data_IF_029139079452
#
_entry.id   IF_029139079452
#
_cell.length_a   1.000
_cell.length_b   1.000
_cell.length_c   1.000
_cell.angle_alpha   90.00
_cell.angle_beta   90.00
_cell.angle_gamma   90.00
#
_symmetry.space_group_name_H-M   'P 1'
#
loop_
_entity.id
_entity.type
_entity.pdbx_description
1 polymer ?
#
# COMPACT_ATOMS: atom_id res chain seq x y z
N UNK A 1 22.10 -39.28 -1.58
CA UNK A 1 22.20 -38.24 -1.39
C UNK A 1 20.75 -37.43 -1.18
N UNK A 2 20.36 -37.01 -0.36
CA UNK A 2 19.51 -36.65 0.02
C UNK A 2 18.81 -35.26 -0.58
N UNK A 3 17.79 -34.61 -1.50
CA UNK A 3 17.69 -33.82 -1.85
C UNK A 3 16.96 -33.19 -0.56
N UNK A 4 18.07 -32.18 -0.09
CA UNK A 4 17.65 -31.13 1.12
C UNK A 4 16.43 -30.42 0.09
N UNK A 5 15.32 -30.07 0.71
CA UNK A 5 14.14 -28.97 -0.09
C UNK A 5 14.33 -28.11 1.06
N UNK A 6 15.19 -27.27 0.80
CA UNK A 6 15.58 -26.22 1.44
C UNK A 6 14.37 -25.12 1.97
N UNK A 7 13.50 -25.32 1.39
CA UNK A 7 12.09 -24.57 1.46
C UNK A 7 11.33 -25.51 2.67
N UNK A 8 10.83 -26.69 2.49
CA UNK A 8 10.11 -27.62 3.79
C UNK A 8 10.75 -27.06 5.04
N UNK A 9 12.21 -27.08 4.88
CA UNK A 9 13.25 -27.42 6.04
C UNK A 9 12.56 -25.98 6.82
N UNK A 10 12.81 -24.91 6.14
CA UNK A 10 12.58 -23.59 6.45
C UNK A 10 11.48 -23.29 7.12
N UNK A 11 10.14 -23.70 6.10
CA UNK A 11 9.33 -23.62 6.75
C UNK A 11 8.52 -24.23 8.18
N UNK A 12 8.99 -25.46 8.17
CA UNK A 12 9.05 -26.03 8.81
C UNK A 12 9.69 -25.85 10.39
N UNK A 13 11.30 -25.10 9.94
CA UNK A 13 12.22 -24.41 11.47
C UNK A 13 11.23 -23.55 11.53
N UNK A 14 10.86 -22.77 11.03
CA UNK A 14 10.05 -21.18 11.30
C UNK A 14 8.42 -21.61 12.17
N UNK A 15 7.79 -22.44 11.71
CA UNK A 15 6.62 -22.89 12.27
C UNK A 15 7.10 -23.90 13.68
N UNK A 16 8.12 -24.78 13.63
CA UNK A 16 8.56 -25.23 15.01
C UNK A 16 9.26 -24.15 15.89
N UNK A 17 10.03 -23.06 15.22
CA UNK A 17 10.71 -22.52 15.88
C UNK A 17 9.51 -21.47 16.69
N UNK A 18 8.79 -20.74 16.23
CA UNK A 18 8.20 -20.03 16.71
C UNK A 18 7.08 -20.04 16.85
N UNK A 19 6.07 -21.14 16.51
CA UNK A 19 4.75 -22.17 16.92
C UNK A 19 4.15 -20.58 15.63
N UNK A 20 2.89 -21.59 15.89
CA UNK A 20 1.46 -21.50 14.89
C UNK A 20 1.00 -20.28 16.01
N UNK A 21 1.06 -20.02 17.19
CA UNK A 21 0.67 -19.22 18.43
C UNK A 21 1.15 -17.79 17.83
N UNK A 22 2.18 -17.82 18.14
CA UNK A 22 3.29 -16.41 17.63
C UNK A 22 3.01 -15.38 16.39
N UNK A 23 2.33 -16.81 15.52
CA UNK A 23 2.43 -16.16 13.89
C UNK A 23 0.69 -15.65 14.38
N UNK A 24 -0.23 -15.83 15.08
CA UNK A 24 -1.49 -15.60 15.26
C UNK A 24 -1.34 -14.50 16.39
N UNK A 25 -0.51 -14.30 16.94
CA UNK A 25 -0.53 -13.36 18.21
C UNK A 25 0.01 -11.82 17.39
N UNK A 26 1.06 -12.13 16.54
CA UNK A 26 1.62 -10.92 15.66
C UNK A 26 0.52 -10.26 14.76
N UNK A 27 -0.65 -11.12 14.19
CA UNK A 27 -1.38 -10.97 12.87
C UNK A 27 -2.45 -10.35 13.90
N UNK A 28 -3.02 -10.57 15.44
CA UNK A 28 -3.58 -9.67 15.82
C UNK A 28 -3.12 -8.59 16.67
N UNK A 29 -2.02 -8.72 16.87
CA UNK A 29 -1.49 -6.95 17.47
C UNK A 29 -1.14 -6.32 16.67
N UNK A 30 -0.62 -6.61 15.37
CA UNK A 30 -0.64 -5.78 13.57
C UNK A 30 -1.87 -5.15 12.94
N UNK A 31 -2.69 -5.75 13.76
CA UNK A 31 -4.23 -5.57 13.10
C UNK A 31 -5.07 -4.48 14.07
N UNK A 32 -4.91 -4.74 15.37
CA UNK A 32 -5.23 -3.96 16.38
C UNK A 32 -4.56 -2.76 16.46
N UNK A 33 -3.29 -2.76 16.24
CA UNK A 33 -2.69 -1.41 15.71
C UNK A 33 -3.20 -0.86 14.16
N UNK A 34 -3.55 -1.15 13.28
CA UNK A 34 -3.80 -0.43 12.10
C UNK A 34 -5.49 -0.05 12.40
N UNK A 35 -6.21 -0.97 13.10
CA UNK A 35 -7.64 -0.70 13.37
C UNK A 35 -7.35 0.90 14.32
N UNK A 36 -6.66 0.41 14.84
CA UNK A 36 -6.33 1.99 16.15
C UNK A 36 -6.08 3.14 15.15
N UNK A 37 -5.16 2.73 14.38
CA UNK A 37 -4.93 4.65 13.52
C UNK A 37 -5.73 5.02 12.42
N UNK A 38 -6.33 3.40 11.97
CA UNK A 38 -7.31 3.84 11.28
C UNK A 38 -9.02 4.16 11.47
N UNK A 39 -9.73 3.79 13.01
CA UNK A 39 -10.55 3.30 13.50
C UNK A 39 -11.89 4.40 12.78
N UNK A 40 -11.40 6.14 12.37
CA UNK A 40 -12.28 6.63 12.66
C UNK A 40 -12.36 7.35 10.88
N UNK A 41 -10.66 7.00 9.96
CA UNK A 41 -10.29 7.38 8.98
C UNK A 41 -10.83 6.03 7.62
N UNK A 42 -11.15 7.13 6.91
CA UNK A 42 -11.57 6.26 5.59
C UNK A 42 -10.11 6.45 4.48
N UNK A 43 -9.67 5.21 4.30
CA UNK A 43 -8.56 5.02 3.33
C UNK A 43 -8.71 4.75 1.66
N UNK A 44 -8.73 5.33 0.95
CA UNK A 44 -8.38 5.04 0.04
C UNK A 44 -6.98 4.49 -0.79
N UNK A 45 -6.51 3.03 -1.27
CA UNK A 45 -5.50 2.85 -2.19
C UNK A 45 -5.62 2.60 -3.77
N UNK A 46 -4.74 3.40 -4.18
CA UNK A 46 -4.74 3.25 -5.54
C UNK A 46 -3.36 3.23 -6.18
N UNK A 47 -3.04 3.24 -7.42
CA UNK A 47 -1.94 2.62 -8.35
C UNK A 47 -2.27 1.60 -9.09
N UNK A 48 -1.48 1.82 -10.40
CA UNK A 48 -1.48 1.25 -11.35
C UNK A 48 -1.61 -0.28 -11.32
N UNK A 49 -1.64 -1.18 -12.52
CA UNK A 49 -1.73 -2.71 -12.13
C UNK A 49 -0.84 -3.42 -11.76
N UNK A 50 -0.49 -4.58 -10.58
CA UNK A 50 0.48 -5.17 -10.19
C UNK A 50 1.11 -4.00 -9.51
N UNK A 51 0.95 -3.11 -9.15
CA UNK A 51 1.82 -2.39 -7.96
C UNK A 51 2.19 -3.20 -6.50
N UNK A 52 0.98 -4.00 -6.59
CA UNK A 52 1.37 -4.66 -5.10
C UNK A 52 0.17 -4.05 -4.27
N UNK A 53 -0.94 -3.64 -4.69
CA UNK A 53 -2.07 -3.11 -3.98
C UNK A 53 -2.85 -4.29 -3.35
N UNK A 54 -3.04 -5.58 -3.69
CA UNK A 54 -3.44 -6.73 -3.33
C UNK A 54 -2.31 -7.28 -1.47
N UNK A 55 -1.47 -7.20 -2.36
CA UNK A 55 -0.35 -7.63 -1.31
C UNK A 55 -0.05 -6.36 -0.18
N UNK A 56 -0.38 -5.56 -0.13
CA UNK A 56 -0.40 -3.95 0.86
C UNK A 56 -1.05 -4.68 1.70
N UNK A 57 -2.97 -4.70 1.02
CA UNK A 57 -4.00 -5.49 1.77
C UNK A 57 -3.64 -6.77 2.73
N UNK A 58 -3.12 -7.47 2.16
CA UNK A 58 -3.30 -8.76 2.79
C UNK A 58 -1.91 -8.42 4.09
N UNK A 59 -0.98 -7.50 3.75
CA UNK A 59 0.19 -7.10 4.88
C UNK A 59 -1.05 -6.47 6.09
N UNK A 60 -1.75 -5.57 5.76
CA UNK A 60 -2.31 -4.75 6.63
C UNK A 60 -3.28 -6.07 7.30
N UNK A 61 -4.05 -7.01 6.70
CA UNK A 61 -5.10 -7.74 6.87
C UNK A 61 -4.29 -8.75 8.49
N UNK A 62 -3.03 -9.44 7.87
CA UNK A 62 -2.10 -10.51 8.28
C UNK A 62 -1.12 -10.17 8.98
N UNK A 63 -0.25 -8.96 8.68
CA UNK A 63 1.24 -8.49 9.07
C UNK A 63 1.95 -9.11 7.86
N UNK A 64 1.19 -9.69 6.75
CA UNK A 64 2.32 -10.98 5.85
C UNK A 64 1.89 -10.33 4.63
N UNK A 65 2.71 -10.45 3.75
CA UNK A 65 2.36 -9.83 2.41
C UNK A 65 2.27 -10.89 1.47
N UNK A 66 1.57 -12.13 1.96
CA UNK A 66 1.40 -13.23 1.11
C UNK A 66 0.38 -14.31 1.92
N UNK A 67 -0.27 -15.34 1.17
CA UNK A 67 -1.14 -16.33 1.27
C UNK A 67 -0.13 -17.61 1.80
N UNK A 68 -0.91 -18.46 2.68
CA UNK A 68 -0.17 -19.58 3.10
C UNK A 68 -1.50 -20.95 2.45
N UNK A 69 -1.22 -21.07 0.97
CA UNK A 69 -2.11 -21.65 0.17
C UNK A 69 -1.96 -23.60 0.12
N UNK A 70 -1.94 -23.96 1.59
CA UNK A 70 -1.44 -25.77 1.25
C UNK A 70 0.20 -25.75 2.43
N UNK A 71 1.13 -25.87 1.71
CA UNK A 71 2.22 -26.17 2.40
C UNK A 71 3.21 -24.65 1.09
N UNK A 72 2.61 -24.10 0.66
CA UNK A 72 3.32 -22.84 -0.54
C UNK A 72 2.64 -21.48 -0.12
N UNK A 73 3.54 -20.03 0.08
CA UNK A 73 3.68 -19.24 0.08
C UNK A 73 3.41 -18.89 -1.41
N UNK A 74 2.39 -17.84 -1.26
CA UNK A 74 1.63 -17.16 -2.51
C UNK A 74 1.64 -16.02 -2.70
N UNK A 75 1.77 -15.15 -3.85
CA UNK A 75 1.29 -14.07 -3.57
C UNK A 75 0.06 -13.44 -3.64
N UNK A 76 -1.01 -12.85 -2.89
CA UNK A 76 -2.03 -12.71 -3.25
C UNK A 76 -2.38 -12.48 -5.04
N UNK A 77 -3.33 -13.54 -5.18
CA UNK A 77 -4.18 -13.04 -6.68
C UNK A 77 -4.39 -11.57 -7.20
N UNK A 78 -3.46 -11.07 -8.13
CA UNK A 78 -3.64 -9.69 -8.88
C UNK A 78 -4.81 -9.42 -8.34
N UNK A 79 -5.60 -8.43 -7.92
CA UNK A 79 -6.46 -8.08 -8.19
C UNK A 79 -6.43 -6.85 -8.85
N UNK A 80 -7.68 -6.26 -10.05
CA UNK A 80 -6.94 -4.88 -10.29
C UNK A 80 -7.55 -3.49 -9.73
N UNK A 81 -7.81 -4.06 -8.36
CA UNK A 81 -8.87 -3.04 -7.80
C UNK A 81 -8.48 -2.01 -7.14
N UNK A 82 -8.90 -0.65 -6.93
CA UNK A 82 -8.76 0.13 -5.79
C UNK A 82 -9.15 -0.12 -4.00
N UNK A 83 -8.66 -0.12 -3.21
CA UNK A 83 -8.78 0.13 -2.09
C UNK A 83 -9.22 0.09 -1.06
N UNK A 84 -11.20 0.05 -0.57
CA UNK A 84 -11.07 0.92 1.00
C UNK A 84 -10.94 0.38 1.87
N UNK A 85 -10.90 1.07 3.40
CA UNK A 85 -10.66 1.07 4.73
C UNK A 85 -11.77 2.11 5.16
N UNK A 86 -12.98 1.62 5.76
CA UNK A 86 -13.75 2.31 6.25
C UNK A 86 -13.68 2.31 7.64
N UNK A 87 -14.86 3.62 8.16
CA UNK A 87 -15.06 3.95 9.94
C UNK A 87 -16.04 2.91 10.45
N UNK A 88 -17.12 2.28 9.50
CA UNK A 88 -17.81 1.10 10.15
C UNK A 88 -17.64 -0.01 10.47
N UNK A 89 -15.97 -0.47 10.06
CA UNK A 89 -15.48 -1.41 10.08
C UNK A 89 -15.04 -2.00 11.84
N UNK A 90 -14.80 -1.13 12.97
CA UNK A 90 -14.48 -1.75 14.04
C UNK A 90 -15.53 -2.44 14.93
N UNK A 91 -16.64 -2.66 14.64
CA UNK A 91 -17.77 -3.23 14.86
C UNK A 91 -17.73 -5.02 14.88
N UNK A 92 -17.15 -5.57 14.28
CA UNK A 92 -17.48 -6.63 13.55
C UNK A 92 -15.94 -7.57 13.29
N UNK A 93 -15.43 -8.21 14.35
CA UNK A 93 -14.57 -9.19 14.24
C UNK A 93 -13.77 -10.41 13.10
N UNK A 94 -14.70 -10.19 12.02
CA UNK A 94 -15.42 -11.23 11.12
C UNK A 94 -15.01 -10.64 9.41
N UNK A 95 -15.15 -9.33 9.71
CA UNK A 95 -15.61 -8.59 8.34
C UNK A 95 -14.20 -7.27 8.17
N UNK A 96 -12.84 -7.63 8.00
CA UNK A 96 -12.18 -7.08 7.55
C UNK A 96 -12.56 -7.05 5.75
N UNK A 97 -12.44 -5.67 5.47
CA UNK A 97 -12.09 -5.69 3.94
C UNK A 97 -13.24 -6.42 3.31
N UNK A 98 -14.68 -5.81 3.47
CA UNK A 98 -15.05 -5.57 2.19
C UNK A 98 -15.04 -4.39 1.66
N UNK A 99 -14.49 -4.31 0.48
CA UNK A 99 -14.53 -3.13 -0.48
C UNK A 99 -15.69 -2.86 -0.39
N UNK A 100 -16.15 -2.13 -0.36
CA UNK A 100 -17.61 -1.71 -0.86
C UNK A 100 -18.39 -1.16 -2.11
N UNK A 101 -17.28 -1.48 -3.07
CA UNK A 101 -17.21 -1.61 -4.25
C UNK A 101 -16.07 -2.11 -4.54
N UNK A 102 -16.02 -3.37 -5.65
CA UNK A 102 -14.59 -3.87 -6.75
C UNK A 102 -14.89 -2.65 -7.85
N UNK A 103 -14.03 -2.45 -7.76
CA UNK A 103 -13.54 -0.73 -8.69
C UNK A 103 -12.62 -1.17 -9.19
N UNK A 104 -12.26 -2.09 -10.76
CA UNK A 104 -11.06 -2.53 -11.28
C UNK A 104 -10.40 -1.30 -12.09
N UNK A 105 -8.84 -1.60 -12.43
CA UNK A 105 -7.68 -0.94 -12.67
C UNK A 105 -7.16 -0.99 -13.82
N UNK A 106 -7.77 -1.43 -14.63
CA UNK A 106 -7.46 -1.19 -15.99
C UNK A 106 -7.57 0.38 -16.36
N UNK A 107 -7.16 0.27 -17.65
CA UNK A 107 -6.65 1.93 -18.05
C UNK A 107 -8.41 2.60 -18.46
N UNK A 108 -8.75 1.51 -18.82
CA UNK A 108 -10.43 2.24 -18.82
C UNK A 108 -11.32 2.09 -18.00
N UNK A 109 -10.76 1.81 -16.70
CA UNK A 109 -11.94 2.11 -15.24
C UNK A 109 -10.86 2.92 -14.45
N UNK A 110 -9.82 4.00 -14.56
CA UNK A 110 -9.32 4.80 -14.22
C UNK A 110 -10.42 6.21 -14.03
N UNK A 111 -11.38 5.86 -14.59
CA UNK A 111 -13.06 6.59 -14.66
C UNK A 111 -13.75 6.06 -13.16
N UNK A 112 -13.10 4.93 -12.59
CA UNK A 112 -14.04 4.39 -11.45
C UNK A 112 -13.44 4.71 -10.13
N UNK A 113 -12.28 5.29 -10.41
CA UNK A 113 -11.48 6.23 -9.15
C UNK A 113 -12.25 7.16 -8.63
N UNK A 114 -12.81 8.15 -10.19
CA UNK A 114 -13.47 9.39 -9.64
C UNK A 114 -14.35 9.02 -8.94
N UNK A 115 -15.04 8.16 -9.11
CA UNK A 115 -16.59 7.77 -8.35
C UNK A 115 -15.91 7.01 -6.85
N UNK A 116 -14.97 6.06 -6.93
CA UNK A 116 -14.57 6.04 -5.24
C UNK A 116 -14.00 7.37 -4.63
N UNK A 117 -13.08 7.88 -5.32
CA UNK A 117 -13.09 9.14 -4.65
C UNK A 117 -14.59 9.92 -4.28
N UNK A 118 -15.25 9.82 -5.13
CA UNK A 118 -16.74 10.95 -4.95
C UNK A 118 -17.61 10.01 -3.86
N UNK A 119 -17.33 9.01 -3.73
CA UNK A 119 -18.64 7.92 -2.78
C UNK A 119 -17.63 7.68 -1.02
N UNK A 120 -16.37 7.40 -1.58
CA UNK A 120 -15.39 7.27 0.10
C UNK A 120 -15.20 8.19 0.47
N UNK A 121 -15.11 9.62 0.18
CA UNK A 121 -14.37 10.60 0.54
C UNK A 121 -13.96 10.42 1.51
N UNK A 122 -12.11 10.11 1.19
CA UNK A 122 -11.23 9.09 1.93
C UNK A 122 -10.44 10.59 2.62
N UNK A 123 -10.13 9.89 3.89
CA UNK A 123 -8.88 11.08 4.70
C UNK A 123 -8.14 10.69 3.75
N UNK A 124 -7.33 10.20 3.20
CA UNK A 124 -6.34 9.92 3.14
C UNK A 124 -6.11 8.57 1.87
N UNK A 125 -5.11 8.98 1.25
CA UNK A 125 -4.85 8.17 -0.53
C UNK A 125 -3.57 7.68 0.48
N UNK A 126 -3.63 6.12 -0.23
CA UNK A 126 -1.83 5.63 -0.45
C UNK A 126 -1.94 5.41 -2.24
N UNK A 127 -0.65 6.29 -2.58
CA UNK A 127 -0.96 5.42 -4.17
C UNK A 127 0.65 4.79 -4.01
N UNK A 128 0.39 3.59 -5.11
CA UNK A 128 1.69 2.47 -5.24
C UNK A 128 1.94 3.02 -6.55
N UNK A 129 3.10 2.85 -6.36
CA UNK A 129 3.95 2.55 -7.64
C UNK A 129 4.94 1.45 -7.74
N UNK A 130 5.15 1.01 -9.02
CA UNK A 130 6.16 -0.12 -9.42
C UNK A 130 7.44 0.32 -9.57
N UNK A 131 8.32 0.20 -8.48
CA UNK A 131 9.66 0.43 -8.78
C UNK A 131 10.52 0.03 -9.78
N UNK A 132 9.66 -1.40 -10.11
CA UNK A 132 11.04 -1.89 -11.56
C UNK A 132 10.98 -1.29 -12.71
N UNK A 133 10.00 -0.29 -12.79
CA UNK A 133 9.94 0.81 -14.12
C UNK A 133 11.21 1.74 -14.10
N UNK A 134 11.63 2.22 -14.86
CA UNK A 134 12.65 3.24 -15.53
C UNK A 134 12.06 4.59 -15.05
N UNK A 135 12.94 5.56 -14.75
CA UNK A 135 12.76 6.73 -14.27
C UNK A 135 11.58 7.46 -15.06
N UNK A 136 11.77 7.49 -16.29
CA UNK A 136 10.59 8.29 -17.53
C UNK A 136 9.45 7.42 -17.08
N UNK A 137 9.49 6.22 -16.56
CA UNK A 137 8.28 5.25 -16.59
C UNK A 137 7.22 5.97 -14.72
N UNK A 138 8.46 5.83 -13.80
CA UNK A 138 8.25 6.37 -13.13
C UNK A 138 7.65 7.78 -12.33
N UNK A 139 8.01 8.85 -13.75
CA UNK A 139 7.91 10.18 -13.42
C UNK A 139 6.39 10.17 -14.40
N UNK A 140 6.21 9.19 -15.27
CA UNK A 140 4.61 9.15 -15.79
C UNK A 140 3.96 8.69 -14.67
N UNK A 141 4.07 7.74 -14.27
CA UNK A 141 2.85 7.07 -13.25
C UNK A 141 2.35 7.97 -11.89
N UNK A 142 3.39 8.92 -11.60
CA UNK A 142 3.53 10.13 -10.86
C UNK A 142 2.26 10.92 -11.23
N UNK A 143 2.95 11.78 -12.60
CA UNK A 143 2.06 12.26 -13.63
C UNK A 143 0.45 11.86 -13.49
N UNK A 144 0.30 10.80 -13.51
CA UNK A 144 -1.04 9.92 -13.89
C UNK A 144 -1.66 10.71 -13.01
N UNK A 145 -1.55 10.77 -11.22
CA UNK A 145 -1.93 10.99 -10.21
C UNK A 145 -2.98 12.53 -10.16
N UNK A 146 -2.23 13.56 -11.11
CA UNK A 146 -3.01 14.39 -11.12
C UNK A 146 -4.39 14.12 -11.90
N UNK A 147 -4.41 13.91 -13.09
CA UNK A 147 -5.64 13.79 -14.02
C UNK A 147 -6.85 12.24 -13.10
N UNK A 148 -6.73 11.41 -12.46
CA UNK A 148 -6.85 10.85 -11.68
C UNK A 148 -7.23 10.48 -10.11
N UNK A 149 -6.66 11.72 -9.55
CA UNK A 149 -6.83 11.98 -8.25
C UNK A 149 -7.01 13.29 -7.53
N UNK A 150 -5.97 14.17 -7.81
CA UNK A 150 -6.14 15.53 -8.08
C UNK A 150 -6.96 16.83 -8.42
N UNK A 151 -7.26 16.17 -9.49
CA UNK A 151 -8.47 16.96 -9.94
C UNK A 151 -9.83 16.95 -9.45
N UNK A 152 -10.26 15.65 -8.67
CA UNK A 152 -11.11 15.44 -8.06
C UNK A 152 -11.21 16.46 -6.60
N UNK A 153 -9.83 17.10 -6.35
CA UNK A 153 -9.70 18.39 -5.04
C UNK A 153 -9.58 19.82 -5.53
N UNK A 154 -9.51 19.79 -7.10
CA UNK A 154 -9.09 21.05 -7.95
C UNK A 154 -10.02 22.02 -7.02
N UNK A 155 -11.12 22.09 -6.39
CA UNK A 155 -12.25 22.95 -5.38
C UNK A 155 -11.72 22.83 -4.05
N UNK A 156 -11.83 22.03 -3.31
CA UNK A 156 -11.58 22.00 -1.68
C UNK A 156 -10.94 20.20 -2.20
N UNK A 157 -9.92 20.20 -0.87
CA UNK A 157 -9.41 19.08 -0.30
C UNK A 157 -10.70 18.15 0.49
N UNK A 158 -11.65 18.57 0.85
CA UNK A 158 -12.69 18.28 1.66
C UNK A 158 -12.60 17.38 3.03
N UNK A 159 -12.42 16.22 3.12
CA UNK A 159 -12.01 15.29 3.57
C UNK A 159 -10.28 14.82 3.72
N UNK A 160 -9.83 15.12 2.83
CA UNK A 160 -8.45 14.68 2.22
C UNK A 160 -7.33 15.03 2.94
N UNK A 161 -6.98 14.77 4.12
CA UNK A 161 -5.74 15.11 4.74
C UNK A 161 -4.00 15.18 4.18
N UNK A 162 -3.94 13.48 3.60
CA UNK A 162 -2.88 12.84 2.97
C UNK A 162 -2.91 12.04 2.08
N UNK A 163 -1.89 12.17 1.36
CA UNK A 163 -1.35 11.72 -0.49
C UNK A 163 0.03 10.98 -0.05
N UNK A 164 -0.01 9.63 -0.16
CA UNK A 164 1.36 9.18 0.10
C UNK A 164 1.76 8.52 -0.75
N UNK A 165 2.49 8.38 -0.99
CA UNK A 165 3.50 7.34 -2.19
C UNK A 165 4.26 6.27 -2.32
N UNK A 166 3.64 4.81 -2.07
CA UNK A 166 4.22 4.17 -1.63
C UNK A 166 5.24 3.46 -2.85
N UNK A 167 6.58 3.25 -3.45
CA UNK A 167 7.27 2.54 -4.12
C UNK A 167 7.38 0.90 -3.92
N UNK A 168 6.99 0.07 -4.52
CA UNK A 168 6.78 -0.80 -4.03
C UNK A 168 8.11 -1.81 -4.94
N UNK A 169 8.85 -3.07 -4.98
CA UNK A 169 9.85 -3.61 -5.42
C UNK A 169 10.94 -2.32 -5.63
N UNK A 170 11.37 -2.06 -4.98
CA UNK A 170 12.38 -1.24 -4.97
C UNK A 170 13.85 -2.05 -4.77
N UNK A 171 13.64 -3.43 -4.08
CA UNK A 171 14.96 -4.18 -4.26
C UNK A 171 16.02 -4.21 -5.91
N UNK A 172 14.72 -4.24 -6.81
CA UNK A 172 15.48 -4.22 -8.23
C UNK A 172 16.41 -3.16 -8.42
N UNK A 173 16.16 -1.84 -7.76
CA UNK A 173 17.16 -0.63 -7.91
C UNK A 173 18.50 -0.69 -7.87
N UNK A 174 19.11 -2.01 -7.40
CA UNK A 174 20.65 -2.30 -6.81
C UNK A 174 20.60 -2.11 -5.72
N UNK A 175 22.18 -2.67 -4.97
CA UNK A 175 22.40 -2.98 -4.28
C UNK A 175 22.77 -1.35 -3.09
N UNK A 176 22.48 -0.63 -3.62
CA UNK A 176 23.28 1.13 -3.23
C UNK A 176 21.90 1.93 -2.19
N UNK A 177 22.28 2.06 -1.37
CA UNK A 177 21.33 2.83 -0.90
C UNK A 177 21.26 4.30 -1.32
N UNK A 178 22.27 4.95 -2.00
CA UNK A 178 22.10 5.88 -3.17
C UNK A 178 21.35 6.09 -4.05
N UNK A 179 21.06 5.07 -4.63
CA UNK A 179 20.13 4.81 -6.15
C UNK A 179 18.93 4.62 -5.79
N UNK A 180 18.59 3.85 -4.63
CA UNK A 180 17.41 4.92 -4.04
C UNK A 180 16.71 5.38 -3.34
N UNK A 181 17.59 6.22 -2.80
CA UNK A 181 17.37 7.80 -2.18
C UNK A 181 17.24 8.68 -3.79
N UNK A 182 18.47 8.23 -4.62
CA UNK A 182 18.09 9.46 -6.03
C UNK A 182 16.52 9.05 -6.03
N UNK A 183 16.23 7.60 -6.92
CA UNK A 183 15.01 7.29 -7.26
C UNK A 183 13.50 7.93 -6.76
N UNK A 184 13.55 7.55 -5.58
CA UNK A 184 12.75 8.06 -4.00
C UNK A 184 12.37 9.51 -4.33
N UNK A 185 14.07 10.86 -3.84
CA UNK A 185 13.90 11.62 -4.42
C UNK A 185 13.41 12.01 -5.59
N UNK A 186 13.28 11.49 -7.14
CA UNK A 186 12.80 11.65 -8.41
C UNK A 186 11.63 11.58 -8.31
N UNK A 187 10.55 10.58 -7.69
CA UNK A 187 9.15 10.62 -6.82
C UNK A 187 8.67 11.65 -5.96
N UNK A 188 9.36 11.88 -5.33
CA UNK A 188 8.85 13.03 -4.20
C UNK A 188 9.08 14.33 -4.75
N UNK A 189 9.92 14.57 -5.88
CA UNK A 189 9.87 16.12 -6.44
C UNK A 189 9.13 16.22 -7.50
N UNK A 190 8.78 15.22 -8.26
CA UNK A 190 8.06 14.93 -9.11
C UNK A 190 6.22 15.23 -8.59
N UNK A 191 6.01 14.51 -7.53
CA UNK A 191 4.36 14.90 -6.81
C UNK A 191 4.59 16.29 -6.10
N UNK A 192 5.91 16.97 -5.51
CA UNK A 192 5.49 17.85 -4.64
C UNK A 192 5.46 19.05 -5.93
N UNK A 193 5.75 18.93 -7.25
CA UNK A 193 6.10 19.77 -8.26
C UNK A 193 4.28 19.65 -8.76
N UNK A 194 3.80 18.70 -8.93
CA UNK A 194 2.27 18.29 -9.29
C UNK A 194 1.38 19.09 -8.46
N UNK A 195 1.46 18.55 -6.96
CA UNK A 195 0.75 19.77 -5.51
C UNK A 195 0.74 21.18 -5.53
N UNK A 196 2.23 21.64 -6.21
CA UNK A 196 2.47 22.84 -5.89
C UNK A 196 1.88 23.68 -6.96
N UNK A 197 1.35 22.83 -8.52
CA UNK A 197 0.83 23.31 -9.46
C UNK A 197 -0.71 23.04 -9.29
N UNK A 198 -1.28 22.84 -8.21
CA UNK A 198 -2.76 22.67 -8.04
C UNK A 198 -3.25 23.20 -6.75
N UNK A 199 -3.07 24.81 -6.18
CA UNK A 199 -3.00 25.63 -5.19
C UNK A 199 -4.04 25.03 -4.21
N UNK A 200 -5.50 23.94 -4.70
CA UNK A 200 -6.29 23.78 -3.63
C UNK A 200 -5.27 22.47 -2.91
N UNK A 201 -4.53 21.82 -3.77
CA UNK A 201 -3.59 20.57 -2.51
C UNK A 201 -2.75 21.11 -2.01
N UNK A 202 -2.16 22.31 -1.71
CA UNK A 202 -1.27 23.05 -0.84
C UNK A 202 -1.14 22.31 0.40
N UNK A 203 -2.30 22.39 1.10
CA UNK A 203 -2.38 21.98 2.10
C UNK A 203 -2.01 20.40 2.23
N UNK A 204 -2.23 19.62 1.40
CA UNK A 204 -2.18 17.76 1.55
C UNK A 204 -0.51 17.73 2.33
N UNK A 205 -0.47 16.90 3.56
CA UNK A 205 0.63 15.66 3.75
C UNK A 205 0.99 15.02 3.03
N UNK A 206 1.92 15.46 2.16
CA UNK A 206 2.96 14.12 1.61
C UNK A 206 4.19 13.52 1.42
N UNK A 207 4.09 12.37 1.55
CA UNK A 207 5.38 11.71 1.27
C UNK A 207 6.04 10.56 0.70
N UNK A 208 7.04 10.28 0.40
CA UNK A 208 7.80 9.10 -0.37
C UNK A 208 8.19 8.10 0.35
N UNK A 209 7.63 6.99 0.36
CA UNK A 209 8.64 5.72 0.87
C UNK A 209 8.86 4.21 0.11
N UNK A 210 9.85 3.86 0.31
CA UNK A 210 10.50 2.38 -0.60
C UNK A 210 9.60 1.34 0.65
N UNK A 211 9.22 0.86 -0.75
CA UNK A 211 8.06 -0.24 0.27
C UNK A 211 8.59 -1.57 -0.36
N UNK A 212 8.81 -2.92 0.46
CA UNK A 212 8.91 -4.49 -0.63
C UNK A 212 7.74 -4.93 0.00
N UNK A 213 7.22 -5.33 -0.75
CA UNK A 213 5.82 -6.43 -0.25
C UNK A 213 6.24 -7.67 -0.93
N UNK A 214 7.47 -7.97 -0.73
CA UNK A 214 7.98 -9.41 -1.58
C UNK A 214 7.85 -10.54 0.00
N UNK A 215 7.25 -11.78 -0.78
CA UNK A 215 6.89 -12.51 0.46
C UNK A 215 8.61 -13.38 0.64
N UNK A 216 9.67 -13.41 0.01
CA UNK A 216 10.53 -13.87 0.35
C UNK A 216 11.71 -12.58 0.95
N UNK A 217 11.46 -11.50 1.17
CA UNK A 217 12.30 -10.70 1.61
C UNK A 217 11.79 -10.05 3.20
N UNK A 218 12.70 -10.16 4.35
CA UNK A 218 12.01 -9.54 5.65
C UNK A 218 11.75 -8.02 5.67
N UNK A 219 11.92 -7.74 4.03
CA UNK A 219 11.94 -6.08 4.28
C UNK A 219 10.59 -5.27 4.72
N UNK A 220 9.33 -6.02 5.53
CA UNK A 220 8.45 -5.46 6.46
C UNK A 220 8.38 -4.13 6.74
N UNK A 221 8.78 -4.23 7.83
CA UNK A 221 9.58 -3.21 8.64
C UNK A 221 9.41 -1.80 7.79
N UNK A 222 9.51 -1.18 7.19
CA UNK A 222 9.61 -0.20 6.31
C UNK A 222 8.27 0.16 5.58
N UNK A 223 7.42 -0.78 5.54
CA UNK A 223 5.87 -0.98 4.99
C UNK A 223 5.59 -0.54 6.40
N UNK A 224 5.22 -1.12 7.51
CA UNK A 224 5.35 -0.56 8.67
C UNK A 224 5.35 0.66 9.38
N UNK A 225 6.56 0.79 8.89
CA UNK A 225 7.26 2.40 9.09
C UNK A 225 6.05 3.25 8.61
N UNK A 226 5.97 2.85 7.02
CA UNK A 226 5.44 4.18 6.27
C UNK A 226 3.58 4.07 6.01
N UNK A 227 3.29 3.25 7.08
CA UNK A 227 2.06 2.48 7.10
C UNK A 227 1.51 3.56 8.58
N UNK A 228 2.73 3.40 9.46
CA UNK A 228 2.02 4.51 10.43
C UNK A 228 2.56 5.78 11.14
N UNK A 229 3.58 6.42 9.84
CA UNK A 229 3.56 7.42 9.53
C UNK A 229 2.16 8.16 8.78
N UNK A 230 1.97 7.38 7.56
CA UNK A 230 0.83 7.96 7.12
C UNK A 230 -0.55 8.32 8.17
N UNK A 231 -0.59 7.10 8.64
CA UNK A 231 -1.73 6.80 9.90
C UNK A 231 -1.35 8.08 10.72
N UNK A 232 -0.35 8.56 11.08
CA UNK A 232 -0.19 9.66 11.94
C UNK A 232 -0.31 11.17 10.94
N UNK A 233 -0.21 11.11 10.04
CA UNK A 233 -0.49 12.37 9.06
C UNK A 233 -2.06 12.44 8.96
N UNK A 234 -2.94 11.64 8.87
CA UNK A 234 -4.20 11.57 8.35
C UNK A 234 -4.98 11.71 9.63
N UNK A 235 -4.38 11.74 10.88
CA UNK A 235 -4.67 11.24 12.30
C UNK A 235 -4.80 13.22 12.94
N UNK A 236 -3.90 14.05 12.46
CA UNK A 236 -3.90 15.11 12.63
C UNK A 236 -5.31 16.51 11.90
#
# INVERSE_FOLDING_TARGET
MVAFDLKKDMLQWFVSTFGKDVLLYTADALQHQWSRLFKTRTILILGPKQAGKSTLLQFMRSGQPYEVVGDELRTPAPTAMAAVVDQKFAADKKNWLRLKRDVPGDLDLRDTWAQAIADVKPHGIIYLLDGRRSDEQLRADVQDIVPHVLVHYAESLGHLAALHVFVNFCDGWGSGAPEQRRRLRLVRDELEDLVTATPSCAALRLDVAATQLSPNLQAWPEVERALRHFGADIAL
#
